data_IF_464852275911
#
_entry.id   IF_464852275911
#
_cell.length_a   1.000
_cell.length_b   1.000
_cell.length_c   1.000
_cell.angle_alpha   90.00
_cell.angle_beta   90.00
_cell.angle_gamma   90.00
#
_symmetry.space_group_name_H-M   'P 1'
#
loop_
_entity.id
_entity.type
_entity.pdbx_description
1 polymer ?
#
# COMPACT_ATOMS: atom_id res chain seq x y z
N UNK A 1 -19.85 -38.81 -34.07
CA UNK A 1 -18.34 -38.56 -35.08
C UNK A 1 -19.26 -37.44 -35.47
N UNK A 2 -17.97 -36.15 -35.16
CA UNK A 2 -18.15 -34.83 -35.62
C UNK A 2 -16.86 -33.96 -35.41
N UNK A 3 -16.81 -33.23 -35.95
CA UNK A 3 -15.01 -33.21 -36.51
C UNK A 3 -14.18 -31.98 -35.98
N UNK A 4 -13.36 -32.19 -35.41
CA UNK A 4 -12.15 -31.07 -34.77
C UNK A 4 -11.65 -30.52 -35.74
N UNK A 5 -12.01 -29.05 -35.41
CA UNK A 5 -11.78 -27.82 -35.84
C UNK A 5 -10.58 -27.76 -35.79
N UNK A 6 -9.17 -27.25 -36.04
CA UNK A 6 -7.99 -27.01 -35.62
C UNK A 6 -7.77 -25.37 -35.68
N UNK A 7 -7.89 -24.85 -33.96
CA UNK A 7 -7.63 -23.36 -33.97
C UNK A 7 -6.23 -23.00 -34.66
N UNK A 8 -6.09 -22.60 -35.72
CA UNK A 8 -5.15 -21.62 -36.39
C UNK A 8 -4.58 -20.81 -35.14
N UNK A 9 -3.47 -21.34 -35.34
CA UNK A 9 -2.25 -20.38 -33.81
C UNK A 9 -1.77 -19.08 -35.09
N UNK A 10 -2.78 -18.35 -35.61
CA UNK A 10 -2.24 -17.13 -35.89
C UNK A 10 -1.28 -16.33 -34.88
N UNK A 11 -0.38 -16.00 -35.76
CA UNK A 11 1.04 -15.22 -34.81
C UNK A 11 0.58 -14.01 -34.93
N UNK A 12 -0.09 -13.14 -33.91
CA UNK A 12 0.02 -11.64 -34.00
C UNK A 12 1.14 -11.10 -33.51
N UNK A 13 1.58 -10.33 -34.23
CA UNK A 13 2.80 -9.35 -34.34
C UNK A 13 2.43 -8.42 -33.24
N UNK A 14 3.85 -8.61 -31.80
CA UNK A 14 3.73 -7.50 -31.03
C UNK A 14 3.40 -5.96 -31.40
N UNK A 15 2.59 -5.51 -30.60
CA UNK A 15 2.84 -3.97 -30.10
C UNK A 15 3.88 -4.05 -29.45
N UNK A 16 4.64 -2.77 -30.05
CA UNK A 16 6.19 -2.12 -29.51
C UNK A 16 5.45 -1.70 -28.24
N UNK A 17 5.00 -2.38 -27.04
CA UNK A 17 5.02 -1.26 -26.17
C UNK A 17 6.44 -0.94 -25.55
N UNK A 18 7.42 0.05 -25.41
CA UNK A 18 8.41 0.64 -25.18
C UNK A 18 8.26 0.64 -23.66
N UNK A 19 9.38 0.51 -22.93
CA UNK A 19 9.98 0.19 -21.54
C UNK A 19 10.41 1.54 -20.88
N UNK A 20 10.09 2.42 -20.23
CA UNK A 20 10.62 3.72 -19.89
C UNK A 20 11.33 3.06 -18.81
N UNK A 21 12.77 3.30 -18.50
CA UNK A 21 13.50 3.40 -17.61
C UNK A 21 13.69 4.86 -16.65
N UNK A 22 13.20 5.67 -17.07
CA UNK A 22 13.24 7.50 -16.87
C UNK A 22 11.94 8.31 -16.99
N UNK A 23 11.47 8.71 -16.03
CA UNK A 23 10.36 9.71 -16.53
C UNK A 23 10.58 10.80 -17.03
N UNK A 24 10.36 11.16 -17.82
CA UNK A 24 10.20 12.17 -18.82
C UNK A 24 10.62 13.70 -18.13
N UNK A 25 11.30 14.61 -18.26
CA UNK A 25 11.83 15.32 -17.16
C UNK A 25 10.29 16.73 -17.24
N UNK A 26 10.01 16.56 -18.61
CA UNK A 26 8.51 17.29 -18.66
C UNK A 26 7.60 17.25 -17.81
N UNK A 27 7.41 15.53 -17.63
CA UNK A 27 6.43 15.27 -16.26
C UNK A 27 7.00 14.80 -15.01
N UNK A 28 8.18 15.30 -14.71
CA UNK A 28 8.19 15.31 -13.27
C UNK A 28 7.57 16.41 -12.73
N UNK A 29 6.35 16.36 -12.33
CA UNK A 29 6.74 16.75 -10.93
C UNK A 29 7.27 16.67 -9.38
N UNK A 30 8.20 16.52 -9.60
CA UNK A 30 9.34 17.20 -8.03
C UNK A 30 9.00 18.74 -7.57
N UNK A 31 8.31 18.89 -6.91
CA UNK A 31 8.12 20.28 -6.26
C UNK A 31 7.84 20.02 -5.05
N UNK A 32 8.15 20.54 -3.75
CA UNK A 32 7.24 20.93 -2.52
C UNK A 32 7.09 22.42 -2.84
N UNK A 33 6.75 22.58 -3.99
CA UNK A 33 6.58 23.90 -4.67
C UNK A 33 4.81 23.67 -5.50
N UNK A 34 4.90 22.19 -5.33
CA UNK A 34 3.28 21.49 -5.79
C UNK A 34 2.12 22.40 -4.81
N UNK A 35 1.04 22.26 -5.65
CA UNK A 35 -0.22 23.20 -4.82
C UNK A 35 -1.01 22.37 -5.40
N UNK A 36 -2.39 21.87 -3.52
CA UNK A 36 -3.23 21.07 -4.19
C UNK A 36 -4.38 22.27 -4.47
N UNK A 37 -5.81 21.66 -4.56
CA UNK A 37 -6.93 22.63 -4.78
C UNK A 37 -7.74 21.91 -3.52
N UNK A 38 -7.46 23.23 -2.90
CA UNK A 38 -8.47 22.98 -1.55
C UNK A 38 -10.28 23.84 -1.86
N UNK A 39 -10.55 23.17 -1.06
CA UNK A 39 -12.14 23.33 -1.27
C UNK A 39 -11.94 24.65 0.05
N UNK A 40 -12.77 26.08 0.09
CA UNK A 40 -12.88 26.90 0.23
C UNK A 40 -14.40 27.40 0.95
N UNK A 41 -14.91 27.34 0.07
CA UNK A 41 -16.24 27.04 0.44
C UNK A 41 -17.40 26.27 -0.41
N UNK A 42 -18.59 26.46 0.08
CA UNK A 42 -19.57 25.48 -1.03
C UNK A 42 -20.78 26.41 -0.75
N UNK A 43 -21.87 26.48 -1.95
CA UNK A 43 -23.13 27.20 -1.73
C UNK A 43 -23.66 26.01 -2.47
N UNK A 44 -24.52 25.24 -1.50
CA UNK A 44 -25.92 24.27 -1.34
C UNK A 44 -26.67 24.96 -2.59
N UNK A 45 -27.25 25.96 -2.34
CA UNK A 45 -28.12 26.63 -3.27
C UNK A 45 -27.95 27.04 -4.62
N UNK A 46 -26.83 27.37 -4.87
CA UNK A 46 -26.36 27.93 -6.16
C UNK A 46 -25.54 27.06 -6.57
N UNK A 47 -25.40 25.72 -6.57
CA UNK A 47 -24.56 24.26 -6.43
C UNK A 47 -23.21 24.94 -7.37
N UNK A 48 -22.60 25.31 -6.05
CA UNK A 48 -21.23 25.94 -6.74
C UNK A 48 -19.93 25.68 -5.42
N UNK A 49 -19.01 25.32 -5.79
CA UNK A 49 -18.15 25.11 -4.90
C UNK A 49 -17.06 25.92 -5.35
N UNK A 50 -16.07 26.40 -4.08
CA UNK A 50 -15.16 27.48 -4.52
C UNK A 50 -13.78 26.81 -3.97
N UNK A 51 -12.91 26.77 -4.78
CA UNK A 51 -11.72 25.99 -4.45
C UNK A 51 -10.56 26.86 -4.82
N UNK A 52 -9.26 26.76 -3.92
CA UNK A 52 -7.82 27.49 -4.41
C UNK A 52 -7.10 26.76 -4.22
N UNK A 53 -5.47 27.54 -4.98
CA UNK A 53 -4.71 26.76 -4.95
C UNK A 53 -3.72 26.40 -3.06
N UNK A 54 -3.22 25.80 -2.89
CA UNK A 54 -2.29 26.25 -1.64
C UNK A 54 -0.70 25.07 -1.96
N UNK A 55 -0.19 25.48 -0.70
CA UNK A 55 0.93 24.12 -0.52
C UNK A 55 0.45 23.60 0.88
N UNK A 56 0.40 22.19 0.61
CA UNK A 56 -0.20 21.92 1.97
C UNK A 56 0.87 21.75 2.89
N UNK A 57 0.07 21.84 4.35
CA UNK A 57 0.57 21.47 5.77
C UNK A 57 -0.14 21.17 7.04
N UNK A 58 -0.12 21.09 8.32
CA UNK A 58 -0.95 20.58 8.90
C UNK A 58 -2.03 21.24 9.47
N UNK A 59 -1.84 22.35 9.02
CA UNK A 59 -3.61 23.21 9.21
C UNK A 59 -4.51 22.81 8.46
N UNK A 60 -4.09 21.97 6.67
CA UNK A 60 -5.25 21.64 6.06
C UNK A 60 -5.57 20.20 6.55
N UNK A 61 -6.55 20.16 5.77
CA UNK A 61 -7.53 18.77 6.33
C UNK A 61 -7.44 18.01 4.73
N UNK A 62 -7.13 16.72 4.70
CA UNK A 62 -7.72 15.67 3.75
C UNK A 62 -8.72 14.53 4.00
N UNK A 63 -10.29 14.84 3.79
CA UNK A 63 -10.90 13.98 3.29
C UNK A 63 -10.28 12.46 3.28
N UNK A 64 -10.25 11.28 3.98
CA UNK A 64 -9.99 10.25 4.06
C UNK A 64 -11.08 9.60 4.02
N UNK A 65 -11.68 8.43 2.51
CA UNK A 65 -13.37 7.92 2.72
C UNK A 65 -13.26 6.88 1.84
N UNK A 66 -14.15 6.28 1.95
CA UNK A 66 -14.60 5.11 0.99
C UNK A 66 -14.96 5.74 -0.36
N UNK A 67 -14.34 5.70 -1.17
CA UNK A 67 -14.98 5.73 -2.86
C UNK A 67 -16.32 5.13 -2.46
N UNK A 68 -17.19 5.83 -3.83
CA UNK A 68 -19.09 4.83 -3.77
C UNK A 68 -18.99 5.47 -5.20
N UNK A 69 -19.75 4.52 -6.06
CA UNK A 69 -20.48 4.69 -7.31
C UNK A 69 -21.29 6.06 -7.35
N UNK A 70 -21.14 7.42 -7.88
CA UNK A 70 -21.75 8.29 -8.12
C UNK A 70 -23.21 8.51 -9.20
N UNK A 71 -23.56 7.32 -8.70
CA UNK A 71 -24.87 7.30 -9.52
C UNK A 71 -26.00 7.99 -8.54
N UNK A 72 -26.79 8.59 -9.04
CA UNK A 72 -27.90 9.50 -8.37
C UNK A 72 -27.55 10.86 -7.85
N UNK A 73 -26.27 11.47 -8.02
CA UNK A 73 -25.57 12.46 -7.64
C UNK A 73 -26.52 13.78 -8.18
N UNK A 74 -26.19 14.73 -6.96
CA UNK A 74 -26.49 15.95 -7.65
C UNK A 74 -24.93 16.59 -8.25
N UNK A 75 -25.22 17.71 -9.37
CA UNK A 75 -24.03 18.04 -10.51
C UNK A 75 -23.85 19.17 -9.54
N UNK A 76 -22.64 19.88 -9.06
CA UNK A 76 -22.10 21.05 -8.59
C UNK A 76 -20.80 21.44 -9.46
N UNK A 77 -20.54 22.97 -9.84
CA UNK A 77 -19.90 23.45 -10.71
C UNK A 77 -18.48 23.73 -9.94
N UNK A 78 -16.85 23.40 -9.35
CA UNK A 78 -16.33 23.80 -8.99
C UNK A 78 -15.56 24.69 -9.71
N UNK A 79 -15.27 26.00 -9.14
CA UNK A 79 -14.14 27.19 -9.61
C UNK A 79 -12.98 26.74 -8.86
N UNK A 80 -11.99 27.12 -9.57
CA UNK A 80 -10.78 27.28 -8.59
C UNK A 80 -9.56 28.52 -9.18
N UNK A 81 -9.45 29.38 -8.71
CA UNK A 81 -9.51 30.39 -9.03
C UNK A 81 -9.18 30.82 -10.42
N UNK A 82 -8.37 31.11 -10.95
CA UNK A 82 -8.47 31.68 -12.46
C UNK A 82 -8.79 30.34 -13.89
N UNK A 83 -8.71 29.09 -12.86
CA UNK A 83 -8.84 28.36 -13.71
C UNK A 83 -9.86 27.65 -14.08
N UNK A 84 -9.97 26.74 -15.44
CA UNK A 84 -11.60 26.64 -16.38
C UNK A 84 -12.43 25.86 -15.17
N UNK A 85 -13.46 26.22 -14.99
CA UNK A 85 -14.56 25.46 -14.15
C UNK A 85 -15.07 23.87 -14.85
N UNK A 86 -15.15 23.39 -13.75
CA UNK A 86 -15.16 21.87 -14.04
C UNK A 86 -16.68 21.33 -13.02
N UNK A 87 -17.03 20.20 -13.45
CA UNK A 87 -18.13 19.89 -12.75
C UNK A 87 -17.71 18.09 -11.72
N UNK A 88 -18.42 18.74 -10.61
CA UNK A 88 -18.13 17.11 -9.33
C UNK A 88 -19.74 16.67 -9.32
N UNK A 89 -19.07 15.05 -8.74
CA UNK A 89 -21.10 14.91 -8.43
C UNK A 89 -21.21 14.29 -7.14
N UNK A 90 -22.11 15.19 -6.29
CA UNK A 90 -22.40 14.67 -4.71
C UNK A 90 -23.64 13.93 -4.46
N UNK A 91 -23.26 13.41 -3.20
CA UNK A 91 -24.84 13.05 -2.87
C UNK A 91 -25.64 14.24 -1.44
N UNK A 92 -26.79 14.15 -1.66
CA UNK A 92 -27.33 15.38 -0.95
C UNK A 92 -26.72 15.32 0.94
N UNK A 93 -26.51 14.24 1.14
CA UNK A 93 -25.52 14.13 2.49
C UNK A 93 -24.60 14.59 2.67
N UNK A 94 -23.44 14.43 1.39
CA UNK A 94 -22.15 14.84 1.33
C UNK A 94 -21.88 16.18 1.30
N UNK A 95 -23.20 17.05 0.76
CA UNK A 95 -23.20 18.40 0.76
C UNK A 95 -23.02 18.71 2.07
N UNK A 96 -24.05 18.52 2.85
CA UNK A 96 -24.33 18.63 4.22
C UNK A 96 -23.30 18.76 5.09
N UNK A 97 -22.35 17.59 4.90
CA UNK A 97 -21.22 17.05 5.79
C UNK A 97 -19.95 18.71 5.66
N UNK A 98 -20.21 18.02 3.97
CA UNK A 98 -18.89 18.72 3.89
C UNK A 98 -18.93 20.53 4.21
N UNK A 99 -20.08 21.30 3.79
CA UNK A 99 -20.50 22.73 4.34
C UNK A 99 -20.13 22.88 5.87
N UNK A 100 -20.46 21.58 6.38
CA UNK A 100 -20.04 21.44 8.04
C UNK A 100 -18.72 21.66 8.09
N UNK A 101 -17.76 20.59 7.75
CA UNK A 101 -16.23 20.73 7.73
C UNK A 101 -15.78 21.83 6.90
N UNK A 102 -15.75 22.42 5.85
CA UNK A 102 -15.56 23.57 5.34
C UNK A 102 -15.73 24.62 6.70
N UNK A 103 -16.61 24.60 6.69
CA UNK A 103 -17.21 26.21 8.00
C UNK A 103 -16.38 25.78 9.43
N UNK A 104 -15.78 24.21 10.09
CA UNK A 104 -15.35 24.05 11.01
C UNK A 104 -14.21 24.05 11.14
N UNK A 105 -13.50 23.86 9.76
CA UNK A 105 -11.93 23.05 9.71
C UNK A 105 -11.11 24.24 8.63
N UNK A 106 -11.79 24.79 7.57
CA UNK A 106 -11.52 25.54 6.53
C UNK A 106 -11.07 25.14 5.65
N UNK A 107 -9.53 24.80 5.23
CA UNK A 107 -9.65 24.72 3.70
C UNK A 107 -9.43 22.91 4.17
N UNK A 108 -10.19 22.32 2.92
CA UNK A 108 -10.73 21.13 2.62
C UNK A 108 -9.95 20.56 1.92
N UNK A 109 -9.49 19.04 1.40
CA UNK A 109 -9.32 18.17 0.30
C UNK A 109 -9.70 17.51 0.42
N UNK A 110 -10.58 16.93 -0.68
CA UNK A 110 -11.63 15.72 -1.09
C UNK A 110 -11.80 15.31 -2.75
N UNK A 111 -10.84 14.41 -2.59
CA UNK A 111 -10.04 13.90 -3.97
C UNK A 111 -11.31 13.87 -5.06
N UNK A 112 -12.45 13.57 -4.98
CA UNK A 112 -13.85 14.09 -6.02
C UNK A 112 -14.13 15.27 -6.25
N UNK A 113 -13.97 15.77 -5.86
CA UNK A 113 -13.78 17.33 -5.77
C UNK A 113 -12.87 18.30 -6.28
N UNK A 114 -11.56 18.17 -5.65
CA UNK A 114 -10.23 18.63 -5.85
C UNK A 114 -9.61 18.34 -6.77
N UNK A 115 -10.42 17.05 -7.70
CA UNK A 115 -9.61 16.72 -9.06
C UNK A 115 -10.71 16.44 -10.34
N UNK A 116 -10.56 17.18 -11.00
CA UNK A 116 -11.12 16.99 -12.47
C UNK A 116 -11.37 15.63 -12.82
N UNK A 117 -12.18 14.92 -12.72
CA UNK A 117 -12.25 13.30 -12.83
C UNK A 117 -12.45 13.31 -14.46
N UNK A 118 -12.98 13.91 -15.35
CA UNK A 118 -12.94 14.37 -16.68
C UNK A 118 -11.89 14.71 -17.58
N UNK A 119 -10.91 15.00 -16.75
CA UNK A 119 -8.99 15.56 -17.62
C UNK A 119 -7.98 14.35 -16.66
N UNK A 120 -8.07 13.46 -17.91
CA UNK A 120 -6.11 12.60 -17.59
C UNK A 120 -5.63 13.72 -17.07
N UNK A 121 -5.39 14.60 -17.79
CA UNK A 121 -3.97 16.13 -17.08
C UNK A 121 -4.39 16.22 -15.47
N UNK A 122 -5.18 16.28 -15.62
CA UNK A 122 -5.40 17.31 -14.06
C UNK A 122 -5.35 15.60 -13.13
N UNK A 123 -5.90 14.40 -13.24
CA UNK A 123 -5.67 13.49 -12.80
C UNK A 123 -4.27 13.01 -12.57
N UNK A 124 -3.59 12.76 -13.34
CA UNK A 124 -1.94 13.04 -13.26
C UNK A 124 -1.56 13.84 -12.49
N UNK A 125 -1.89 15.51 -12.65
CA UNK A 125 -0.94 16.18 -11.78
C UNK A 125 -1.52 15.88 -10.17
N UNK A 126 -2.57 15.84 -10.02
CA UNK A 126 -2.63 15.36 -8.47
C UNK A 126 -2.87 14.35 -8.37
N UNK A 127 -2.73 13.91 -8.75
CA UNK A 127 -2.36 11.94 -8.36
C UNK A 127 -0.84 11.82 -7.68
N UNK A 128 0.22 12.59 -8.70
CA UNK A 128 1.79 12.84 -8.57
C UNK A 128 1.61 13.59 -6.75
N UNK A 129 0.78 14.04 -6.69
CA UNK A 129 0.93 15.29 -5.24
C UNK A 129 0.04 14.50 -4.31
N UNK A 130 -0.95 13.27 -4.84
CA UNK A 130 -1.40 12.86 -3.53
C UNK A 130 -0.40 12.39 -2.00
N UNK A 131 0.90 12.03 -2.78
CA UNK A 131 1.63 11.75 -1.35
C UNK A 131 2.16 13.09 -0.06
N UNK A 132 2.31 14.00 -1.40
CA UNK A 132 2.36 15.23 -0.54
C UNK A 132 1.67 16.05 -0.03
N UNK A 133 0.18 15.62 -0.41
CA UNK A 133 -1.23 15.83 0.31
C UNK A 133 -1.36 15.16 1.94
N UNK A 134 -1.45 14.00 1.54
CA UNK A 134 -1.40 12.95 2.81
C UNK A 134 -0.27 12.96 3.68
N UNK A 135 0.99 13.17 3.20
CA UNK A 135 2.48 13.60 4.12
C UNK A 135 1.91 14.69 5.08
N UNK A 136 1.16 15.81 4.79
CA UNK A 136 1.04 17.05 5.34
C UNK A 136 0.02 17.61 6.14
N UNK A 137 -1.27 17.09 5.21
CA UNK A 137 -2.28 17.71 5.88
C UNK A 137 -2.84 16.69 6.78
N UNK A 138 -3.70 17.28 7.66
CA UNK A 138 -4.32 16.51 8.54
C UNK A 138 -5.20 15.67 7.95
N UNK A 139 -5.45 13.75 7.80
CA UNK A 139 -6.30 13.13 7.40
C UNK A 139 -7.35 13.22 8.44
N UNK A 140 -8.68 13.79 8.17
CA UNK A 140 -9.46 13.55 8.30
C UNK A 140 -10.73 11.73 7.80
N UNK A 141 -10.78 10.94 9.18
CA UNK A 141 -10.89 9.45 8.16
C UNK A 141 -12.64 9.73 8.65
N UNK A 142 -13.27 9.31 7.61
CA UNK A 142 -14.93 9.10 7.39
C UNK A 142 -15.34 8.10 6.88
N UNK A 143 -16.86 8.29 7.51
CA UNK A 143 -17.62 7.19 6.89
C UNK A 143 -18.27 7.28 5.56
N UNK A 144 -19.57 6.45 5.19
CA UNK A 144 -20.12 6.66 4.18
C UNK A 144 -21.19 8.01 4.12
N UNK A 145 -21.26 8.90 3.29
CA UNK A 145 -21.74 10.47 3.29
C UNK A 145 -20.65 11.01 3.80
N UNK A 146 -19.65 11.19 4.16
CA UNK A 146 -18.86 12.04 4.68
C UNK A 146 -19.23 11.87 6.50
N UNK A 147 -20.01 10.92 6.44
CA UNK A 147 -20.37 11.22 8.23
C UNK A 147 -19.26 10.57 9.17
N UNK A 148 -19.19 11.39 10.66
CA UNK A 148 -18.35 11.44 11.31
C UNK A 148 -18.53 9.92 12.03
N UNK A 149 -18.75 8.99 11.67
CA UNK A 149 -18.55 7.11 11.71
C UNK A 149 -17.74 6.83 11.01
N UNK A 150 -17.07 5.52 11.47
CA UNK A 150 -15.89 4.54 11.35
C UNK A 150 -16.63 4.05 9.67
N UNK A 151 -15.49 4.54 8.49
CA UNK A 151 -15.29 3.72 7.24
C UNK A 151 -15.93 2.72 7.12
N UNK A 152 -16.56 2.19 6.40
CA UNK A 152 -16.42 0.73 5.93
C UNK A 152 -15.31 -0.38 6.38
N UNK A 153 -15.35 -1.42 6.46
CA UNK A 153 -14.36 -2.64 6.43
C UNK A 153 -13.30 -2.77 5.45
N UNK A 154 -13.79 -2.81 4.37
CA UNK A 154 -13.25 -2.41 2.31
C UNK A 154 -11.93 -1.39 2.74
N UNK A 155 -12.05 -0.56 3.43
CA UNK A 155 -11.04 0.58 3.52
C UNK A 155 -10.16 0.39 3.78
N UNK A 156 -9.72 -0.09 5.22
CA UNK A 156 -8.32 -1.06 5.43
C UNK A 156 -7.92 -1.60 4.18
N UNK A 157 -9.07 -2.17 3.35
CA UNK A 157 -8.31 -3.26 2.23
C UNK A 157 -7.54 -2.25 1.09
N UNK A 158 -7.85 -1.23 0.98
CA UNK A 158 -8.18 -0.57 -0.18
C UNK A 158 -6.33 0.37 -0.48
N UNK A 159 -6.05 0.29 -1.38
CA UNK A 159 -4.37 1.22 -1.42
C UNK A 159 -4.85 2.06 -1.94
N UNK A 160 -6.09 3.49 -2.24
CA UNK A 160 -5.95 4.57 -2.22
C UNK A 160 -5.87 5.12 -0.32
N UNK A 161 -6.73 3.96 0.34
CA UNK A 161 -7.01 4.57 1.72
C UNK A 161 -5.57 4.06 2.72
N UNK A 162 -4.62 3.46 1.76
CA UNK A 162 -3.10 2.78 2.65
C UNK A 162 -2.56 4.48 2.96
N UNK A 163 -1.91 5.55 2.37
CA UNK A 163 -1.24 6.19 2.59
C UNK A 163 -1.73 7.31 3.44
N UNK A 164 -3.30 7.36 3.65
CA UNK A 164 -4.10 8.16 4.14
C UNK A 164 -4.62 8.07 5.65
N UNK A 165 -4.09 6.72 6.15
CA UNK A 165 -4.20 6.66 7.18
C UNK A 165 -2.64 6.24 7.79
N UNK A 166 -1.40 5.51 6.92
CA UNK A 166 -0.32 5.57 7.51
C UNK A 166 0.78 6.59 7.73
N UNK A 167 0.31 7.73 7.59
CA UNK A 167 1.00 8.81 7.00
C UNK A 167 0.75 9.73 7.83
N UNK A 168 1.73 10.38 8.14
CA UNK A 168 1.39 12.14 8.27
C UNK A 168 0.35 12.48 9.14
N UNK A 169 -0.33 13.74 9.54
CA UNK A 169 -1.17 13.76 10.70
C UNK A 169 -2.41 12.73 10.37
N UNK A 170 -3.42 12.39 11.43
CA UNK A 170 -4.86 12.09 11.19
C UNK A 170 -5.40 12.41 12.75
N UNK A 171 -6.66 12.04 11.85
CA UNK A 171 -7.22 12.71 13.43
C UNK A 171 -9.02 11.51 13.20
N UNK A 172 -9.49 11.18 13.93
CA UNK A 172 -10.26 9.89 14.17
C UNK A 172 -11.65 11.30 15.09
N UNK A 173 -12.76 11.37 14.02
CA UNK A 173 -13.87 12.12 14.57
C UNK A 173 -14.98 11.52 14.72
N UNK A 174 -14.71 10.10 15.12
CA UNK A 174 -15.88 9.32 15.27
C UNK A 174 -16.17 9.28 16.71
N UNK A 175 -17.35 8.64 17.27
CA UNK A 175 -17.52 7.79 18.57
C UNK A 175 -17.08 6.49 18.54
N UNK A 176 -15.65 6.51 18.98
CA UNK A 176 -14.95 5.15 19.48
C UNK A 176 -16.00 4.06 20.05
N UNK A 177 -16.62 4.65 21.57
CA UNK A 177 -17.08 3.21 22.37
C UNK A 177 -18.49 2.98 22.17
N UNK A 178 -18.77 3.70 21.08
CA UNK A 178 -20.37 3.41 19.92
C UNK A 178 -20.41 2.18 18.78
N UNK A 179 -18.97 2.11 18.75
CA UNK A 179 -18.66 1.73 17.50
C UNK A 179 -18.57 -0.15 17.60
N UNK A 180 -18.49 -0.82 16.65
CA UNK A 180 -18.86 -2.49 16.92
C UNK A 180 -17.01 -2.82 17.16
N UNK A 181 -16.84 -3.63 17.96
CA UNK A 181 -15.49 -3.95 19.29
C UNK A 181 -14.84 -5.09 17.74
N UNK A 182 -14.78 -5.78 16.78
CA UNK A 182 -14.01 -6.37 16.27
C UNK A 182 -13.52 -5.52 15.12
N UNK A 183 -14.24 -4.54 14.54
CA UNK A 183 -13.59 -3.78 13.19
C UNK A 183 -13.03 -2.10 14.23
N UNK A 184 -13.37 -2.12 15.27
CA UNK A 184 -12.33 -0.85 16.04
C UNK A 184 -10.88 -1.61 15.83
N UNK A 185 -10.89 -2.70 16.76
CA UNK A 185 -10.09 -3.45 16.92
C UNK A 185 -8.44 -3.84 15.68
N UNK A 186 -9.91 -4.30 14.19
CA UNK A 186 -9.49 -4.49 13.33
C UNK A 186 -8.00 -2.97 13.32
N UNK A 187 -8.77 -1.80 13.32
CA UNK A 187 -8.44 -0.72 12.32
C UNK A 187 -7.49 -0.02 13.69
N UNK A 188 -7.62 -0.57 14.70
CA UNK A 188 -6.49 0.03 15.47
C UNK A 188 -4.85 -0.77 15.34
N UNK A 189 -5.20 -1.98 15.04
CA UNK A 189 -4.18 -3.20 14.96
C UNK A 189 -3.16 -2.43 13.53
N UNK A 190 -4.20 -2.51 12.40
CA UNK A 190 -3.76 -1.58 11.30
C UNK A 190 -2.66 -0.17 11.41
N UNK A 191 -3.41 0.95 12.55
CA UNK A 191 -2.91 2.10 12.11
C UNK A 191 -1.73 1.85 13.51
N UNK A 192 -1.99 0.99 14.30
CA UNK A 192 -0.35 0.66 14.93
C UNK A 192 0.60 0.02 14.55
N UNK A 193 0.74 -0.59 12.92
CA UNK A 193 1.86 -0.65 12.15
C UNK A 193 2.97 0.20 12.03
N UNK A 194 2.49 1.96 12.13
CA UNK A 194 3.19 2.67 11.48
C UNK A 194 4.30 3.24 12.90
N UNK A 195 3.20 3.12 14.38
CA UNK A 195 3.96 3.98 15.50
C UNK A 195 4.92 2.88 15.94
N UNK A 196 5.82 2.70 16.02
CA UNK A 196 7.11 2.02 16.45
C UNK A 196 6.98 2.08 18.14
N UNK A 197 6.88 0.84 18.22
CA UNK A 197 6.50 0.67 19.67
C UNK A 197 5.48 0.45 20.55
N UNK A 198 4.27 0.92 19.63
CA UNK A 198 2.96 0.79 19.63
C UNK A 198 2.04 -0.67 18.68
N UNK A 199 3.19 -1.05 17.46
CA UNK A 199 2.86 -1.83 16.76
C UNK A 199 3.25 -3.22 17.77
N UNK A 200 3.73 -3.80 18.78
CA UNK A 200 4.28 -4.43 19.79
C UNK A 200 3.58 -4.89 20.58
N UNK A 201 3.01 -4.09 21.54
CA UNK A 201 1.79 -3.97 22.20
C UNK A 201 0.74 -3.96 22.03
N UNK A 202 0.07 -3.18 20.74
CA UNK A 202 -1.30 -3.69 20.44
C UNK A 202 -1.40 -4.93 19.98
N UNK A 203 -0.87 -6.26 19.82
CA UNK A 203 -0.39 -7.16 19.67
C UNK A 203 -1.47 -7.71 21.14
N UNK A 204 -1.53 -7.25 22.15
CA UNK A 204 -2.37 -7.92 23.76
C UNK A 204 -3.75 -7.36 23.77
N UNK A 205 -4.34 -6.68 22.53
CA UNK A 205 -6.04 -6.59 22.11
C UNK A 205 -5.97 -8.10 22.08
N UNK A 206 -5.65 -8.98 21.70
CA UNK A 206 -6.49 -9.87 21.55
C UNK A 206 -6.03 -11.39 22.51
N UNK A 207 -5.15 -11.18 23.56
CA UNK A 207 -4.38 -12.43 24.17
C UNK A 207 -3.95 -11.90 25.72
N UNK A 208 -4.10 -12.58 26.98
CA UNK A 208 -3.74 -12.07 27.75
C UNK A 208 -2.25 -11.65 28.11
N UNK A 209 -1.68 -10.66 28.82
CA UNK A 209 -1.01 -10.21 29.26
C UNK A 209 0.27 -11.11 30.09
N UNK A 210 1.46 -11.11 29.34
CA UNK A 210 2.57 -12.98 29.84
C UNK A 210 3.32 -11.81 30.38
N UNK A 211 4.24 -12.11 31.51
CA UNK A 211 5.35 -11.39 31.88
C UNK A 211 6.81 -11.90 30.97
N UNK A 212 6.81 -12.75 30.22
CA UNK A 212 8.00 -13.07 29.53
C UNK A 212 7.84 -12.13 28.19
N UNK A 213 6.78 -11.22 27.65
CA UNK A 213 6.53 -10.36 26.81
C UNK A 213 6.47 -8.93 27.40
N UNK A 214 7.19 -8.85 28.73
CA UNK A 214 6.68 -7.14 29.19
C UNK A 214 8.04 -6.31 28.26
N UNK A 215 9.32 -6.95 27.64
CA UNK A 215 9.63 -6.21 26.59
C UNK A 215 8.93 -5.49 25.55
N UNK A 216 7.40 -6.24 24.99
CA UNK A 216 6.33 -5.33 24.44
C UNK A 216 6.28 -4.27 25.02
N UNK A 217 5.69 -3.89 26.40
CA UNK A 217 5.75 -3.00 27.35
C UNK A 217 6.48 -2.01 27.48
N UNK A 218 7.82 -2.78 27.80
CA UNK A 218 8.75 -1.99 27.38
C UNK A 218 9.16 -0.88 25.98
N UNK A 219 8.84 -1.25 25.25
CA UNK A 219 8.96 -0.37 23.53
C UNK A 219 7.59 0.70 24.05
N UNK A 220 6.12 0.26 24.47
CA UNK A 220 5.44 0.88 24.68
C UNK A 220 5.70 2.45 25.58
N UNK A 221 6.78 2.07 26.37
CA UNK A 221 6.86 3.26 26.91
C UNK A 221 8.25 3.74 26.60
N UNK A 222 8.89 3.55 25.36
CA UNK A 222 9.72 4.56 24.72
C UNK A 222 8.97 5.98 24.09
N UNK A 223 7.70 5.62 23.49
CA UNK A 223 7.16 6.25 22.48
C UNK A 223 6.64 8.16 23.68
N UNK A 224 6.38 7.97 24.76
CA UNK A 224 6.71 9.44 25.61
C UNK A 224 8.10 9.90 25.13
N UNK A 225 9.19 9.27 24.85
CA UNK A 225 10.61 9.62 24.73
C UNK A 225 11.19 10.39 23.79
N UNK A 226 9.72 10.00 22.82
CA UNK A 226 9.65 10.64 21.36
C UNK A 226 9.12 12.05 21.12
N UNK A 227 7.69 11.57 22.05
CA UNK A 227 6.21 12.04 21.87
C UNK A 227 5.78 12.11 23.20
N UNK A 228 5.94 13.23 24.15
CA UNK A 228 5.41 13.53 25.10
C UNK A 228 4.66 13.66 25.82
N UNK A 229 3.86 13.98 24.84
CA UNK A 229 2.39 13.71 24.87
C UNK A 229 1.41 12.59 25.24
N UNK A 230 2.06 11.80 24.49
CA UNK A 230 0.80 10.52 24.89
C UNK A 230 1.34 9.25 25.99
N UNK A 231 2.01 10.32 26.93
CA UNK A 231 2.74 9.65 28.49
C UNK A 231 1.31 9.33 28.90
N UNK A 232 0.62 10.05 29.06
CA UNK A 232 -0.93 9.34 29.87
C UNK A 232 -1.71 8.65 28.90
N UNK A 233 -1.70 8.52 27.83
CA UNK A 233 -2.47 7.30 27.18
C UNK A 233 -1.36 6.54 27.11
N UNK A 234 0.24 6.20 26.83
CA UNK A 234 1.07 5.10 27.07
C UNK A 234 0.64 4.07 28.13
N UNK A 235 0.66 5.21 29.83
CA UNK A 235 -0.02 4.47 30.65
C UNK A 235 -1.56 3.49 30.84
N UNK A 236 -2.69 4.20 30.61
CA UNK A 236 -3.87 4.06 30.59
C UNK A 236 -3.33 2.55 29.54
N UNK A 237 -3.01 2.55 28.26
CA UNK A 237 -2.75 1.20 27.80
C UNK A 237 -1.78 0.33 28.32
N UNK A 238 -1.24 0.31 28.85
CA UNK A 238 -0.51 -0.23 29.62
C UNK A 238 -1.17 -1.14 30.80
N UNK A 239 -1.80 -0.05 31.63
CA UNK A 239 -3.01 -0.05 32.93
C UNK A 239 -3.49 -1.28 32.42
N UNK A 240 -4.57 -1.23 31.14
CA UNK A 240 -5.23 -1.87 30.18
C UNK A 240 -4.98 -3.43 30.02
N UNK A 241 -3.79 -3.12 29.44
CA UNK A 241 -3.08 -4.22 28.83
C UNK A 241 -2.89 -5.60 30.02
N UNK A 242 -2.29 -4.62 31.29
CA UNK A 242 -1.76 -5.39 32.68
C UNK A 242 -3.58 -6.35 33.27
N UNK A 243 -4.65 -5.52 33.13
CA UNK A 243 -5.96 -5.65 33.55
C UNK A 243 -6.80 -7.29 32.75
N UNK A 244 -7.55 -7.72 33.50
CA UNK A 244 -8.09 -8.87 32.85
C UNK A 244 -8.74 -8.67 31.70
N UNK A 245 -8.52 -9.39 30.58
CA UNK A 245 -8.90 -9.52 29.29
C UNK A 245 -10.49 -9.61 29.12
N UNK A 246 -11.24 -8.62 28.11
CA UNK A 246 -12.55 -8.65 28.19
C UNK A 246 -13.10 -7.68 27.08
N UNK A 247 -13.90 -7.52 26.42
CA UNK A 247 -14.41 -6.56 26.02
C UNK A 247 -14.08 -5.11 26.23
N UNK A 248 -14.49 -4.96 27.00
CA UNK A 248 -13.92 -3.87 27.89
C UNK A 248 -12.37 -2.84 27.93
N UNK A 249 -11.81 -3.81 28.06
CA UNK A 249 -10.54 -3.96 27.89
C UNK A 249 -10.05 -3.69 26.54
N UNK A 250 -10.63 -4.58 25.68
CA UNK A 250 -10.14 -4.57 24.16
C UNK A 250 -10.28 -3.19 23.56
N UNK A 251 -11.32 -2.44 24.05
CA UNK A 251 -12.35 -1.51 23.44
C UNK A 251 -10.71 -0.48 24.05
N UNK A 252 -10.91 -0.32 25.29
CA UNK A 252 -9.82 0.50 25.61
C UNK A 252 -8.69 0.44 25.05
N UNK A 253 -7.85 -0.79 24.99
CA UNK A 253 -6.86 -0.89 24.46
C UNK A 253 -7.02 -0.11 22.90
N UNK A 254 -7.90 -0.62 21.99
CA UNK A 254 -8.13 -0.14 20.62
C UNK A 254 -8.05 1.30 20.97
N UNK A 255 -8.90 2.27 21.63
CA UNK A 255 -9.43 3.56 21.84
C UNK A 255 -7.72 4.05 21.53
N UNK A 256 -7.51 3.55 23.01
CA UNK A 256 -6.23 4.40 23.48
C UNK A 256 -5.01 4.28 22.49
N UNK A 257 -5.08 3.33 21.32
CA UNK A 257 -3.98 3.25 20.12
C UNK A 257 -4.41 4.08 19.11
N UNK A 258 -5.88 4.01 19.40
CA UNK A 258 -6.19 5.22 18.18
C UNK A 258 -6.05 6.61 18.54
N UNK A 259 -5.91 6.99 19.82
CA UNK A 259 -5.57 8.17 20.09
C UNK A 259 -4.25 8.12 20.51
N UNK A 260 -3.25 7.81 20.85
CA UNK A 260 -1.72 7.91 20.32
C UNK A 260 -1.37 8.17 19.21
N UNK A 261 -2.05 7.13 17.92
CA UNK A 261 -1.81 8.25 16.93
C UNK A 261 -2.40 8.78 16.22
N UNK A 262 -3.19 9.97 17.10
CA UNK A 262 -3.60 11.27 16.37
C UNK A 262 -2.50 11.97 16.79
N UNK A 263 -1.58 11.84 18.19
CA UNK A 263 -0.48 12.02 19.03
C UNK A 263 0.88 12.11 18.17
N UNK A 264 0.75 10.87 17.58
CA UNK A 264 2.18 10.89 16.55
C UNK A 264 2.02 11.08 15.08
N UNK A 265 2.40 12.03 14.72
CA UNK A 265 2.48 11.88 13.18
C UNK A 265 3.22 11.41 12.79
N UNK A 266 3.20 10.04 11.39
CA UNK A 266 3.95 9.00 11.01
C UNK A 266 4.72 9.45 9.77
N UNK A 267 5.41 10.79 10.68
CA UNK A 267 6.74 11.32 9.00
C UNK A 267 7.79 10.69 8.88
N UNK A 268 8.15 9.84 10.15
CA UNK A 268 9.34 8.95 9.62
C UNK A 268 9.27 7.79 8.67
N UNK A 269 10.70 7.33 8.77
CA UNK A 269 10.99 7.17 6.92
C UNK A 269 10.48 5.29 7.53
N UNK A 270 10.00 4.30 6.28
CA UNK A 270 9.65 3.24 6.14
C UNK A 270 10.83 2.28 5.99
N UNK A 271 10.93 1.32 6.55
CA UNK A 271 11.60 0.10 6.05
C UNK A 271 10.84 -0.59 4.80
N UNK A 272 10.98 0.05 3.65
CA UNK A 272 10.89 0.52 1.79
C UNK A 272 10.49 -1.31 1.65
N UNK A 273 11.24 -2.40 2.34
CA UNK A 273 11.15 -3.77 1.91
C UNK A 273 10.40 -4.06 2.53
N UNK A 274 10.21 -3.63 3.99
CA UNK A 274 8.33 -4.33 4.35
C UNK A 274 7.49 -3.95 3.44
N UNK A 275 7.58 -2.09 3.27
CA UNK A 275 6.76 -1.75 2.54
C UNK A 275 6.06 -2.11 1.47
N UNK A 276 7.06 -2.83 0.60
CA UNK A 276 6.80 -3.05 -0.63
C UNK A 276 6.19 -4.38 -0.32
N UNK A 277 5.49 -5.04 0.74
CA UNK A 277 4.39 -6.21 0.91
C UNK A 277 3.33 -5.80 0.92
N UNK A 278 2.96 -4.52 1.07
CA UNK A 278 1.79 -4.17 1.49
C UNK A 278 0.76 -3.45 -0.04
N UNK A 279 1.79 -3.43 -1.11
CA UNK A 279 1.48 -3.53 -2.47
C UNK A 279 0.70 -5.13 -2.76
N UNK A 280 0.73 -5.88 -2.57
CA UNK A 280 0.30 -7.67 -2.54
C UNK A 280 -0.97 -7.40 -0.89
N UNK A 281 -1.38 -6.47 -0.31
CA UNK A 281 -2.43 -6.90 0.94
C UNK A 281 -3.23 -6.05 0.42
N UNK A 282 -3.48 -4.66 -0.63
CA UNK A 282 -4.33 -4.12 -1.01
C UNK A 282 -5.25 -4.21 -2.24
N UNK A 283 -6.10 -3.99 -1.97
CA UNK A 283 -7.44 -3.91 -3.01
C UNK A 283 -6.99 -2.76 -4.06
N UNK A 284 -6.82 -2.87 -5.35
CA UNK A 284 -7.26 -1.71 -5.89
C UNK A 284 -8.38 -1.91 -7.53
N UNK A 285 -8.96 -0.55 -7.53
CA UNK A 285 -9.77 -0.60 -8.70
C UNK A 285 -9.10 -0.71 -9.87
N UNK A 286 -7.90 0.02 -10.19
CA UNK A 286 -6.79 -0.48 -10.93
C UNK A 286 -5.77 -0.84 -10.52
N UNK A 287 -4.38 -1.93 -11.11
CA UNK A 287 -3.47 -2.40 -10.37
C UNK A 287 -2.75 -1.14 -10.16
N UNK A 288 -2.54 -0.46 -11.12
CA UNK A 288 -1.19 0.93 -11.05
C UNK A 288 -2.03 1.39 -9.97
N UNK A 289 -2.73 1.77 -8.97
CA UNK A 289 -3.44 2.15 -8.01
C UNK A 289 -2.62 1.70 -6.87
N UNK A 290 -2.42 0.60 -6.64
CA UNK A 290 -1.32 -0.18 -6.00
C UNK A 290 0.16 0.48 -5.61
N UNK A 291 0.27 0.80 -6.60
CA UNK A 291 1.97 1.38 -6.81
C UNK A 291 1.95 3.02 -6.02
N UNK A 292 0.64 3.72 -6.50
CA UNK A 292 0.33 5.43 -5.91
C UNK A 292 -0.26 5.24 -4.55
N UNK A 293 -1.13 4.35 -4.19
CA UNK A 293 -1.34 4.30 -2.94
C UNK A 293 -0.65 3.96 -1.72
N UNK A 294 0.44 3.35 -2.00
CA UNK A 294 1.11 2.57 -1.46
C UNK A 294 2.77 3.23 -1.31
N UNK A 295 3.20 3.61 -2.62
CA UNK A 295 4.41 4.30 -2.52
C UNK A 295 4.36 5.85 -3.04
N UNK A 296 3.21 6.38 -2.71
CA UNK A 296 2.94 7.95 -3.12
C UNK A 296 4.21 8.57 -1.90
N UNK A 297 3.46 8.56 -0.72
CA UNK A 297 3.87 9.26 0.71
C UNK A 297 5.81 8.96 0.46
N UNK A 298 6.05 7.76 0.56
CA UNK A 298 7.48 7.20 0.66
C UNK A 298 8.73 8.42 -0.42
N UNK A 299 7.56 8.02 -2.13
CA UNK A 299 8.25 8.65 -2.65
C UNK A 299 8.62 10.17 -2.70
N UNK A 300 7.91 10.56 -2.24
CA UNK A 300 7.20 12.21 -1.78
C UNK A 300 8.70 12.58 -0.50
N UNK A 301 8.67 11.75 0.46
CA UNK A 301 9.22 11.90 1.51
C UNK A 301 10.95 12.20 1.19
N UNK A 302 11.45 11.47 -0.09
CA UNK A 302 12.58 10.89 -0.63
C UNK A 302 12.74 11.76 -1.58
N UNK A 303 11.93 12.64 -1.51
CA UNK A 303 12.14 13.50 -2.68
C UNK A 303 12.26 12.43 -4.02
N UNK A 304 12.13 11.43 -4.59
CA UNK A 304 11.98 10.69 -5.74
C UNK A 304 10.78 10.55 -6.85
N UNK A 305 10.77 11.12 -7.93
CA UNK A 305 9.92 11.31 -8.58
C UNK A 305 8.82 10.25 -8.82
N UNK A 306 7.92 10.31 -8.78
CA UNK A 306 6.24 9.51 -8.89
C UNK A 306 5.76 10.10 -10.29
N UNK A 307 5.60 8.94 -11.21
CA UNK A 307 4.63 9.37 -12.50
C UNK A 307 3.26 8.29 -12.79
N UNK A 308 2.20 9.07 -12.82
CA UNK A 308 1.29 8.20 -12.77
C UNK A 308 1.03 7.76 -14.30
N UNK A 309 1.42 8.58 -15.22
CA UNK A 309 1.43 7.71 -16.54
C UNK A 309 2.82 7.11 -17.34
N UNK A 310 4.11 6.63 -16.20
CA UNK A 310 5.20 6.29 -16.59
C UNK A 310 6.15 5.16 -15.19
N UNK A 311 4.57 3.82 -15.27
CA UNK A 311 4.10 3.45 -13.66
C UNK A 311 5.86 2.60 -14.03
N UNK A 312 5.76 2.17 -14.95
CA UNK A 312 7.57 1.22 -15.32
C UNK A 312 8.30 2.21 -14.75
N UNK A 313 8.73 3.70 -15.10
CA UNK A 313 9.70 4.49 -15.26
C UNK A 313 10.01 4.55 -13.24
N UNK A 314 8.09 4.70 -12.89
CA UNK A 314 8.35 4.85 -11.46
C UNK A 314 9.04 3.26 -10.49
N UNK A 315 8.58 2.33 -11.36
CA UNK A 315 9.23 1.30 -10.56
C UNK A 315 10.84 1.10 -10.70
N UNK A 316 11.41 1.14 -11.34
CA UNK A 316 12.70 1.65 -11.70
C UNK A 316 13.56 2.74 -11.18
N UNK A 317 12.63 3.63 -10.53
CA UNK A 317 12.78 4.53 -9.92
C UNK A 317 12.78 4.08 -8.37
N UNK A 318 12.01 2.96 -7.87
CA UNK A 318 11.77 2.62 -6.27
C UNK A 318 12.62 1.15 -6.73
N UNK A 319 13.27 0.66 -7.88
CA UNK A 319 14.82 -0.27 -7.63
C UNK A 319 15.40 0.40 -7.38
N UNK A 320 16.11 1.19 -8.21
CA UNK A 320 17.28 2.01 -8.07
C UNK A 320 17.68 2.16 -6.70
N UNK A 321 16.09 3.32 -6.13
CA UNK A 321 16.64 4.14 -4.88
C UNK A 321 16.33 3.37 -3.31
N UNK A 322 15.90 1.70 -3.54
CA UNK A 322 15.02 0.80 -2.49
C UNK A 322 15.36 -0.17 -3.18
N UNK A 323 16.57 -0.81 -3.64
CA UNK A 323 17.07 -2.55 -3.93
C UNK A 323 16.54 -2.96 -3.07
N UNK A 324 16.12 -2.49 -1.49
CA UNK A 324 16.04 -4.04 -0.81
C UNK A 324 14.21 -4.06 -0.79
N UNK A 325 13.85 -3.15 -1.49
CA UNK A 325 12.31 -3.19 -2.17
C UNK A 325 12.11 -4.10 -3.52
N UNK A 326 13.49 -4.10 -4.12
CA UNK A 326 13.29 -4.81 -5.51
C UNK A 326 12.92 -6.31 -5.38
N UNK A 327 12.11 -6.75 -5.50
CA UNK A 327 11.30 -8.04 -5.32
C UNK A 327 9.87 -7.71 -5.70
N UNK A 328 9.40 -8.96 -6.63
CA UNK A 328 7.92 -9.19 -6.52
C UNK A 328 7.33 -10.68 -6.57
N UNK A 329 6.24 -10.37 -6.45
CA UNK A 329 5.66 -11.41 -6.39
C UNK A 329 4.58 -12.08 -7.29
N UNK A 330 4.44 -12.84 -8.30
CA UNK A 330 4.01 -12.88 -9.88
C UNK A 330 2.79 -13.63 -9.40
N UNK A 331 1.63 -13.86 -8.57
CA UNK A 331 0.68 -14.42 -8.81
C UNK A 331 -0.64 -13.51 -8.31
N UNK A 332 -2.00 -13.59 -9.07
CA UNK A 332 -2.99 -13.06 -8.45
C UNK A 332 -3.14 -13.40 -6.76
N UNK A 333 -3.62 -12.44 -5.86
CA UNK A 333 -3.68 -12.22 -4.76
C UNK A 333 -4.46 -13.76 -4.41
N UNK A 334 -5.59 -14.03 -5.38
CA UNK A 334 -7.06 -14.68 -4.86
C UNK A 334 -7.00 -16.36 -5.59
N UNK A 335 -5.48 -15.85 -6.59
CA UNK A 335 -4.74 -17.29 -6.77
C UNK A 335 -3.80 -17.34 -7.41
N UNK A 336 -3.19 -17.43 -6.07
CA UNK A 336 -1.30 -17.54 -5.85
C UNK A 336 -0.50 -18.61 -6.32
N UNK A 337 -1.44 -19.78 -6.29
CA UNK A 337 -1.13 -20.92 -7.19
C UNK A 337 -1.04 -20.87 -8.35
N UNK A 338 -1.56 -20.07 -9.49
CA UNK A 338 -1.62 -19.21 -10.81
C UNK A 338 -0.86 -18.25 -11.32
N UNK A 339 -0.04 -18.27 -11.80
CA UNK A 339 0.97 -17.20 -11.73
C UNK A 339 0.19 -16.45 -12.91
N UNK A 340 0.79 -15.25 -12.85
CA UNK A 340 -0.32 -14.05 -14.14
C UNK A 340 0.37 -14.30 -15.41
N UNK A 341 -0.28 -15.00 -16.37
CA UNK A 341 0.27 -15.71 -17.54
C UNK A 341 1.11 -14.90 -18.98
N UNK A 342 2.22 -15.57 -19.05
CA UNK A 342 2.63 -15.16 -20.61
C UNK A 342 3.89 -15.10 -20.29
N UNK A 343 4.53 -15.24 -19.24
CA UNK A 343 6.13 -15.40 -19.25
C UNK A 343 6.73 -16.72 -19.84
N UNK A 344 7.38 -16.11 -20.96
CA UNK A 344 8.43 -17.74 -21.30
C UNK A 344 8.87 -17.46 -22.05
N UNK A 345 10.10 -16.70 -19.96
CA UNK A 345 11.91 -16.50 -19.72
C UNK A 345 11.58 -15.98 -18.28
N UNK A 346 13.14 -15.52 -18.07
CA UNK A 346 13.19 -14.80 -17.08
C UNK A 346 12.59 -13.58 -17.34
N UNK A 347 11.63 -13.07 -16.20
CA UNK A 347 11.24 -11.62 -16.53
C UNK A 347 11.93 -10.50 -15.22
N UNK A 348 11.98 -9.33 -15.43
CA UNK A 348 13.33 -8.78 -14.17
C UNK A 348 11.79 -8.56 -12.74
N UNK A 349 12.21 -7.81 -11.91
CA UNK A 349 11.42 -7.26 -10.83
C UNK A 349 10.43 -6.21 -11.52
N UNK A 350 10.82 -5.54 -12.17
CA UNK A 350 10.30 -4.02 -12.71
C UNK A 350 9.08 -4.19 -13.72
N UNK A 351 9.51 -4.95 -14.72
CA UNK A 351 8.60 -6.09 -15.99
C UNK A 351 7.67 -6.85 -14.72
N UNK A 352 7.91 -7.50 -13.99
CA UNK A 352 6.81 -8.04 -13.62
C UNK A 352 5.36 -7.09 -12.42
N UNK A 353 6.06 -6.19 -11.91
CA UNK A 353 5.72 -5.58 -11.35
C UNK A 353 4.42 -4.58 -12.60
N UNK A 354 5.36 -4.10 -13.40
CA UNK A 354 4.21 -3.82 -14.88
C UNK A 354 3.27 -4.10 -15.06
N UNK A 355 3.37 -6.02 -15.32
CA UNK A 355 2.61 -6.92 -15.93
C UNK A 355 1.55 -7.23 -14.84
N UNK A 356 1.25 -7.10 -14.00
CA UNK A 356 0.48 -7.23 -12.59
C UNK A 356 -0.17 -5.83 -12.91
N UNK A 357 0.53 -4.42 -13.26
CA UNK A 357 -0.21 -3.52 -12.49
C UNK A 357 -1.06 -3.08 -14.08
N UNK A 358 -0.63 -3.58 -15.22
CA UNK A 358 -1.64 -3.79 -16.60
C UNK A 358 -2.46 -4.56 -16.52
N UNK A 359 -2.44 -5.80 -15.86
CA UNK A 359 -3.48 -6.94 -16.87
C UNK A 359 -3.65 -7.29 -17.81
N UNK A 360 -2.63 -6.56 -18.14
CA UNK A 360 -1.97 -6.70 -20.11
C UNK A 360 -1.27 -8.28 -20.11
N UNK A 361 -1.50 -8.91 -20.39
CA UNK A 361 0.04 -9.87 -21.09
C UNK A 361 1.19 -9.10 -21.50
N UNK A 362 2.16 -9.17 -20.73
CA UNK A 362 3.47 -9.11 -21.28
C UNK A 362 3.76 -10.15 -22.58
N UNK A 363 4.40 -9.77 -23.59
CA UNK A 363 4.84 -10.41 -24.45
C UNK A 363 5.97 -11.11 -24.33
N UNK A 364 6.00 -12.31 -24.03
CA UNK A 364 7.73 -13.37 -23.78
C UNK A 364 8.18 -12.92 -24.99
N UNK A 365 9.45 -12.37 -24.57
CA UNK A 365 10.48 -11.92 -25.56
C UNK A 365 10.58 -10.37 -26.44
N UNK A 366 10.85 -9.21 -25.49
CA UNK A 366 11.86 -8.71 -25.43
C UNK A 366 13.03 -8.65 -24.81
N UNK A 367 12.90 -8.52 -23.46
CA UNK A 367 13.80 -8.17 -22.24
C UNK A 367 14.01 -9.74 -21.21
N UNK A 368 13.39 -10.88 -21.58
CA UNK A 368 13.40 -11.93 -20.79
C UNK A 368 14.46 -12.69 -20.91
N UNK A 369 15.24 -12.57 -20.14
CA UNK A 369 16.61 -13.22 -20.15
C UNK A 369 16.42 -15.20 -19.82
N UNK A 370 17.17 -15.77 -21.16
CA UNK A 370 17.30 -17.08 -20.27
C UNK A 370 18.04 -17.27 -19.18
N UNK A 371 17.28 -18.35 -18.46
CA UNK A 371 18.48 -18.24 -16.98
C UNK A 371 19.48 -18.79 -17.05
N UNK A 372 20.27 -18.57 -16.39
CA UNK A 372 22.01 -18.78 -16.25
C UNK A 372 22.21 -19.88 -16.05
N UNK A 373 21.18 -20.25 -14.58
CA UNK A 373 21.37 -21.53 -14.15
C UNK A 373 19.71 -21.35 -13.34
N UNK A 374 19.87 -23.17 -13.15
CA UNK A 374 18.23 -23.36 -12.23
C UNK A 374 18.79 -24.44 -11.63
N UNK A 375 17.86 -24.69 -10.57
CA UNK A 375 18.16 -26.13 -9.93
C UNK A 375 16.41 -26.81 -9.49
N UNK A 376 16.03 -28.33 -8.72
CA UNK A 376 15.09 -28.18 -7.87
C UNK A 376 15.64 -27.89 -6.56
N UNK A 377 14.90 -27.41 -5.57
CA UNK A 377 15.37 -27.07 -4.33
C UNK A 377 14.38 -27.84 -3.45
N UNK A 378 14.82 -29.00 -2.58
CA UNK A 378 14.18 -29.88 -1.78
C UNK A 378 14.47 -29.29 -0.26
N UNK A 379 13.05 -28.55 0.48
CA UNK A 379 12.85 -28.60 1.88
C UNK A 379 13.11 -29.11 2.63
N UNK A 380 14.61 -28.76 3.75
CA UNK A 380 14.42 -30.43 4.28
C UNK A 380 13.60 -30.63 5.56
N UNK A 381 12.40 -29.50 6.09
CA UNK A 381 11.26 -30.45 6.93
C UNK A 381 9.94 -30.79 6.29
N UNK A 382 9.69 -30.76 5.03
CA UNK A 382 8.21 -30.90 4.23
C UNK A 382 8.77 -32.21 3.30
N UNK A 383 9.76 -31.73 2.59
CA UNK A 383 10.15 -32.79 1.80
C UNK A 383 9.46 -32.15 0.23
N UNK A 384 9.08 -30.71 0.33
CA UNK A 384 8.63 -30.33 -1.01
C UNK A 384 9.73 -29.83 -1.43
N UNK A 385 9.54 -29.68 -3.37
CA UNK A 385 10.82 -29.44 -3.97
C UNK A 385 9.88 -28.08 -4.71
N UNK A 386 10.93 -27.09 -4.53
CA UNK A 386 10.72 -25.78 -5.64
C UNK A 386 11.93 -25.62 -6.53
N UNK A 387 11.24 -24.98 -7.35
CA UNK A 387 11.99 -24.42 -8.78
C UNK A 387 13.01 -23.03 -8.32
N UNK A 388 14.66 -23.08 -8.00
CA UNK A 388 15.03 -21.80 -7.98
C UNK A 388 16.10 -21.86 -9.38
N UNK A 389 15.53 -20.73 -10.04
CA UNK A 389 16.41 -20.23 -11.12
C UNK A 389 17.21 -18.73 -10.98
N UNK A 390 17.93 -18.38 -11.68
CA UNK A 390 18.69 -17.36 -11.94
C UNK A 390 18.99 -16.71 -13.10
N UNK A 391 19.93 -15.67 -13.19
CA UNK A 391 20.40 -15.02 -14.13
C UNK A 391 21.59 -14.18 -13.42
N UNK A 392 22.44 -12.81 -13.99
CA UNK A 392 23.42 -12.31 -13.42
C UNK A 392 22.99 -11.47 -12.37
N UNK A 393 21.21 -10.78 -12.51
CA UNK A 393 20.78 -9.81 -11.75
C UNK A 393 19.88 -9.98 -10.68
N UNK A 394 19.45 -11.33 -10.97
CA UNK A 394 17.98 -11.91 -10.15
C UNK A 394 18.00 -13.47 -10.17
N UNK A 395 17.10 -13.65 -8.68
CA UNK A 395 16.84 -14.88 -8.48
C UNK A 395 15.36 -15.00 -8.49
N UNK A 396 14.32 -16.20 -8.92
CA UNK A 396 13.08 -16.48 -9.24
C UNK A 396 12.90 -17.97 -8.35
N UNK A 397 11.48 -17.98 -8.06
CA UNK A 397 11.45 -19.15 -6.81
C UNK A 397 10.02 -19.43 -7.54
N UNK A 398 10.26 -21.00 -8.27
CA UNK A 398 8.80 -21.25 -8.61
C UNK A 398 8.53 -22.42 -8.36
N UNK A 399 7.25 -22.55 -7.71
CA UNK A 399 6.43 -23.60 -6.95
C UNK A 399 6.10 -25.20 -7.86
N UNK A 400 6.43 -24.39 -8.95
CA UNK A 400 5.61 -25.80 -10.13
C UNK A 400 7.31 -26.88 -9.92
N UNK A 401 6.86 -28.00 -10.32
CA UNK A 401 8.30 -28.93 -10.01
C UNK A 401 8.35 -29.02 -11.39
N UNK A 402 7.53 -28.79 -12.78
CA UNK A 402 8.01 -29.80 -13.86
C UNK A 402 9.39 -28.67 -14.51
N UNK A 403 10.52 -28.60 -14.87
CA UNK A 403 11.21 -28.48 -15.86
C UNK A 403 10.70 -28.33 -17.69
N UNK A 404 11.16 -27.38 -18.22
CA UNK A 404 11.47 -25.85 -18.12
C UNK A 404 10.68 -25.39 -16.91
N UNK A 405 11.29 -24.73 -15.89
CA UNK A 405 10.87 -24.13 -14.97
C UNK A 405 10.87 -22.57 -16.05
N UNK A 406 9.55 -22.21 -15.98
CA UNK A 406 8.68 -20.86 -17.10
C UNK A 406 8.41 -19.99 -16.34
N UNK A 407 7.40 -20.15 -15.35
CA UNK A 407 6.57 -19.28 -14.98
C UNK A 407 7.43 -19.01 -13.57
N UNK A 408 7.37 -18.39 -12.54
CA UNK A 408 8.08 -17.86 -11.50
C UNK A 408 6.71 -17.24 -10.09
N UNK A 409 6.57 -17.79 -9.33
CA UNK A 409 6.11 -16.63 -8.38
C UNK A 409 6.35 -15.88 -7.17
N UNK A 410 7.86 -15.69 -7.12
CA UNK A 410 9.09 -14.76 -6.71
C UNK A 410 10.03 -14.63 -7.54
N UNK A 411 10.33 -13.19 -7.44
CA UNK A 411 11.48 -12.58 -8.04
C UNK A 411 11.87 -12.07 -6.90
N UNK A 412 13.14 -11.98 -7.10
CA UNK A 412 13.97 -10.60 -6.35
C UNK A 412 15.26 -10.33 -6.88
N UNK A 413 16.07 -9.11 -7.18
CA UNK A 413 17.54 -8.99 -7.12
C UNK A 413 18.33 -9.97 -6.51
N UNK A 414 19.58 -9.92 -7.08
CA UNK A 414 20.64 -10.52 -6.14
C UNK A 414 21.57 -8.99 -5.13
N UNK A 415 20.59 -8.14 -5.59
CA UNK A 415 21.38 -7.01 -4.69
C UNK A 415 20.57 -6.80 -3.48
N UNK A 416 18.84 -6.78 -4.20
CA UNK A 416 18.51 -7.14 -2.75
C UNK A 416 18.22 -8.39 -1.50
N UNK A 417 18.80 -9.32 -2.60
CA UNK A 417 19.17 -10.74 -1.58
C UNK A 417 20.77 -10.42 -0.92
N UNK A 418 21.58 -9.90 -1.35
CA UNK A 418 22.90 -9.29 -0.59
C UNK A 418 22.35 -8.51 0.55
N UNK A 419 21.80 -7.42 0.36
CA UNK A 419 21.89 -6.11 1.53
C UNK A 419 20.72 -6.90 2.41
N UNK A 420 20.12 -7.97 2.17
CA UNK A 420 19.64 -8.57 3.48
C UNK A 420 20.20 -9.33 4.15
N UNK A 421 21.29 -9.40 3.61
CA UNK A 421 22.40 -10.78 4.33
C UNK A 421 23.00 -10.28 5.63
N UNK A 422 23.02 -10.93 6.35
CA UNK A 422 23.29 -11.29 7.91
C UNK A 422 22.51 -9.69 8.98
N UNK A 423 21.41 -9.46 8.28
CA UNK A 423 20.03 -9.05 8.88
C UNK A 423 19.77 -9.57 9.48
N UNK A 424 19.73 -9.89 10.68
CA UNK A 424 18.92 -11.01 11.57
C UNK A 424 17.24 -10.13 11.86
N UNK A 425 16.27 -11.10 11.96
CA UNK A 425 15.26 -10.24 12.52
C UNK A 425 14.33 -10.81 11.11
N UNK A 426 13.35 -9.76 11.05
CA UNK A 426 12.68 -9.90 10.19
C UNK A 426 12.34 -9.27 8.59
N UNK A 427 13.81 -8.53 8.40
CA UNK A 427 13.77 -7.32 7.27
C UNK A 427 14.47 -8.40 6.16
N UNK A 428 14.79 -9.68 6.00
CA UNK A 428 15.57 -9.87 4.63
C UNK A 428 14.84 -10.33 4.10
N UNK A 429 15.03 -10.35 2.38
CA UNK A 429 13.87 -10.41 1.51
C UNK A 429 13.59 -12.25 1.62
N UNK A 430 14.15 -12.57 1.78
CA UNK A 430 13.87 -14.53 1.63
C UNK A 430 12.94 -14.52 2.52
N UNK A 431 12.98 -13.52 3.81
CA UNK A 431 12.04 -13.80 5.23
C UNK A 431 10.63 -13.27 4.92
N UNK A 432 10.67 -12.30 3.84
CA UNK A 432 9.76 -11.25 3.28
C UNK A 432 8.76 -12.38 2.74
N UNK A 433 9.35 -12.94 1.57
CA UNK A 433 8.67 -14.24 0.65
C UNK A 433 7.96 -15.36 1.50
N UNK A 434 8.50 -15.19 2.68
CA UNK A 434 8.03 -16.67 3.50
C UNK A 434 6.90 -15.81 4.12
N UNK A 435 6.76 -14.68 4.89
CA UNK A 435 5.30 -14.04 5.52
C UNK A 435 4.16 -13.90 4.43
N UNK A 436 4.64 -13.42 2.79
CA UNK A 436 3.70 -13.26 1.89
C UNK A 436 3.42 -14.52 1.80
N UNK A 437 4.26 -15.89 1.74
CA UNK A 437 3.19 -17.09 1.82
C UNK A 437 2.61 -17.38 2.66
N UNK A 438 3.21 -17.15 3.96
CA UNK A 438 2.10 -17.50 5.12
C UNK A 438 0.73 -16.20 4.96
N UNK A 439 0.92 -15.58 4.84
CA UNK A 439 -0.17 -14.66 4.83
C UNK A 439 -1.55 -14.79 3.70
N UNK A 440 -0.55 -15.33 2.61
CA UNK A 440 -2.00 -15.49 1.16
C UNK A 440 -2.25 -16.96 1.97
N UNK A 441 -1.69 -17.75 2.61
CA UNK A 441 -2.57 -19.16 3.25
C UNK A 441 -3.22 -18.80 4.09
N UNK A 442 -3.30 -18.12 5.05
CA UNK A 442 -4.09 -17.54 6.03
C UNK A 442 -5.52 -16.42 5.07
N UNK A 443 -5.15 -16.64 3.90
CA UNK A 443 -6.35 -16.12 2.93
C UNK A 443 -6.64 -16.73 2.14
N UNK A 444 -6.78 -17.96 2.32
CA UNK A 444 -7.27 -19.50 1.57
C UNK A 444 -6.23 -20.15 0.80
N UNK A 445 -5.18 -19.24 0.20
CA UNK A 445 -4.71 -19.87 -0.83
C UNK A 445 -4.14 -21.42 -1.01
N UNK A 446 -4.33 -22.12 -1.88
CA UNK A 446 -3.96 -23.85 -1.66
C UNK A 446 -2.31 -23.70 -1.98
N UNK A 447 -1.28 -22.85 -0.99
CA UNK A 447 0.05 -22.91 -1.22
C UNK A 447 0.53 -24.07 -0.13
N UNK A 448 1.67 -24.99 -1.10
CA UNK A 448 1.60 -26.25 0.00
C UNK A 448 2.97 -25.83 1.18
N UNK A 449 2.64 -26.38 2.03
CA UNK A 449 3.31 -26.16 3.51
C UNK A 449 4.28 -25.96 3.70
N UNK A 450 5.42 -24.71 2.91
CA UNK A 450 6.61 -24.63 2.96
C UNK A 450 7.07 -23.85 4.14
N UNK A 451 8.22 -24.51 4.83
CA UNK A 451 8.35 -23.90 5.92
C UNK A 451 9.88 -23.43 5.38
N UNK A 452 10.22 -22.59 4.82
CA UNK A 452 11.78 -22.13 3.98
C UNK A 452 12.68 -21.98 5.28
N UNK A 453 13.45 -23.11 5.18
CA UNK A 453 14.53 -23.19 6.40
C UNK A 453 15.30 -21.85 6.26
N UNK A 454 16.60 -21.95 7.19
CA UNK A 454 17.38 -20.94 7.01
C UNK A 454 18.30 -21.65 6.12
N UNK A 455 18.22 -22.65 5.80
CA UNK A 455 19.22 -23.14 4.24
C UNK A 455 18.80 -22.57 3.04
N UNK A 456 17.65 -22.82 2.41
CA UNK A 456 17.13 -22.10 1.44
C UNK A 456 17.44 -20.09 1.63
N UNK A 457 17.51 -19.23 2.68
CA UNK A 457 18.13 -18.43 3.02
C UNK A 457 19.60 -18.37 2.38
N UNK A 458 20.31 -19.30 3.16
CA UNK A 458 21.78 -19.19 2.65
C UNK A 458 22.11 -19.99 1.47
N UNK A 459 20.99 -20.33 0.68
CA UNK A 459 21.60 -20.85 -0.80
C UNK A 459 20.93 -20.15 -1.86
N UNK A 460 19.79 -19.07 -1.37
CA UNK A 460 19.62 -17.79 -2.26
C UNK A 460 20.72 -16.67 -2.01
N UNK A 461 21.29 -16.65 -0.85
CA UNK A 461 22.39 -15.81 -0.48
C UNK A 461 23.57 -16.62 -1.03
N UNK A 462 24.03 -17.15 -1.18
CA UNK A 462 25.04 -17.87 -2.29
C UNK A 462 25.14 -17.61 -3.76
N UNK A 463 23.25 -18.31 -4.04
CA UNK A 463 23.32 -17.45 -5.62
C UNK A 463 23.41 -15.78 -5.74
N UNK A 464 23.21 -15.26 -4.88
CA UNK A 464 23.45 -14.00 -4.91
C UNK A 464 24.81 -13.85 -4.81
N UNK A 465 25.66 -14.26 -4.11
CA UNK A 465 26.97 -13.78 -4.27
C UNK A 465 28.00 -14.59 -5.52
N UNK A 466 27.26 -15.42 -6.37
CA UNK A 466 28.17 -15.98 -6.89
C UNK A 466 27.47 -15.64 -8.98
#
# INVERSE_FOLDING_TARGET
>A
MGGGGSIEQGHVAPPSIEYHTDIPASSVTTGTDAQARVIRSISSSDRVIQCTRVTMNSSHFAISHRWQNRAQCDVYTVQCDDEPPYTCELFPDEVVNLEQYVAKLGYVWLDYVCIDQSSDADKVAQVNIMGQIYANATSIVLGAGLHPTMPPRDYLKRAWCFQERMFGPIRFVWDMDAQDLDHLTEFAKDIALRVSGLSESISFIDRKYDYNEDWRIATLRKIPQKYPQTAALCNQMEHHIRDHRNDHSQRQIAITALRIRELVPCDHPIVTSEWNLFLFDCQASIEKDRLYGTWGVPMYQLNVPLSYDYPDATWHQIAKHFPEADYAFHAPHDAPDQPHGGFSGFGTVTQLMCHIMKYAPLRPGTHAKAPIGGTQYTMAHSSEVCGIVWDEAYVGIAWNKHPPIQTFHFIASKECIRRGKGVGGEAGPVKKYIRLIERLRKLGANIPHWTVTFELKAFLEKIADA
#
